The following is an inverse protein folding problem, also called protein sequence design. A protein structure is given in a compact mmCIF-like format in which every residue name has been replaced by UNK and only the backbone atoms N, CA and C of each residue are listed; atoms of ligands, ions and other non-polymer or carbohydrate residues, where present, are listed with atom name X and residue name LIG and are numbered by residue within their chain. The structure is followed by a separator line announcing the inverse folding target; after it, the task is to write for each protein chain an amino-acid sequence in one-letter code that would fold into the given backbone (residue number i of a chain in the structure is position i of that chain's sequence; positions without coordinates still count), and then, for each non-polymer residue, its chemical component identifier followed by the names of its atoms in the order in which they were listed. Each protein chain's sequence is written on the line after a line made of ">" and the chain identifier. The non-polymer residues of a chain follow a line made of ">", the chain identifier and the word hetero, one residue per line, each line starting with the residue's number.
data_IF_647800060957
#
_entry.id   IF_647800060957
#
_cell.length_a   1.000
_cell.length_b   1.000
_cell.length_c   1.000
_cell.angle_alpha   90.00
_cell.angle_beta   90.00
_cell.angle_gamma   90.00
#
_symmetry.space_group_name_H-M   'P 1'
#
loop_
_entity.id
_entity.type
_entity.pdbx_description
1 polymer ?
#
# COMPACT_ATOMS: atom_id res chain seq x y z
N UNK A 1 -18.62 11.12 -38.69
CA UNK A 1 -17.38 10.54 -39.67
C UNK A 1 -16.75 11.10 -40.88
N UNK A 2 -17.06 10.53 -41.52
CA UNK A 2 -17.26 10.35 -43.35
C UNK A 2 -17.47 11.51 -43.59
N UNK A 3 -18.23 12.92 -43.62
CA UNK A 3 -18.53 13.95 -43.85
C UNK A 3 -17.42 14.85 -43.11
N UNK A 4 -17.16 14.63 -41.84
CA UNK A 4 -15.80 15.59 -41.26
C UNK A 4 -14.40 15.18 -42.31
N UNK A 5 -14.19 13.64 -42.37
CA UNK A 5 -13.21 13.20 -42.94
C UNK A 5 -12.74 13.71 -44.52
N UNK A 6 -13.94 14.36 -45.22
CA UNK A 6 -13.79 14.89 -46.55
C UNK A 6 -13.55 16.37 -46.85
N UNK A 7 -13.67 16.97 -45.81
CA UNK A 7 -13.31 18.35 -45.43
C UNK A 7 -11.64 18.70 -45.83
N UNK A 8 -11.45 19.91 -46.75
CA UNK A 8 -10.20 20.39 -46.97
C UNK A 8 -9.05 20.38 -45.42
N UNK A 9 -9.60 20.65 -44.54
CA UNK A 9 -9.12 20.87 -44.11
C UNK A 9 -7.60 19.31 -43.00
N UNK A 10 -8.89 18.31 -43.45
CA UNK A 10 -8.56 17.08 -43.13
C UNK A 10 -8.21 15.90 -44.52
N UNK A 11 -7.32 17.16 -45.53
CA UNK A 11 -6.79 16.62 -46.59
C UNK A 11 -5.72 15.58 -46.33
N UNK A 12 -4.75 15.74 -45.62
CA UNK A 12 -3.75 15.17 -45.34
C UNK A 12 -3.51 14.12 -44.29
N UNK A 13 -2.77 13.24 -44.47
CA UNK A 13 -2.31 12.19 -42.91
C UNK A 13 -2.41 12.70 -41.83
N UNK A 14 -1.15 13.95 -41.93
CA UNK A 14 -0.74 14.90 -40.36
C UNK A 14 -2.01 15.44 -40.43
N UNK A 15 -2.62 16.37 -41.03
CA UNK A 15 -3.73 16.86 -40.20
C UNK A 15 -4.59 16.31 -39.84
N UNK A 16 -4.99 15.14 -40.09
CA UNK A 16 -6.12 13.77 -39.62
C UNK A 16 -5.83 13.22 -38.59
N UNK A 17 -4.66 13.12 -38.04
CA UNK A 17 -3.81 12.97 -37.28
C UNK A 17 -3.72 14.10 -36.16
N UNK A 18 -3.40 15.11 -36.10
CA UNK A 18 -3.68 16.31 -35.09
C UNK A 18 -5.01 16.36 -35.33
N UNK A 19 -5.92 16.60 -35.99
CA UNK A 19 -7.36 16.69 -35.63
C UNK A 19 -8.02 14.82 -34.59
N UNK A 20 -7.51 14.25 -34.57
CA UNK A 20 -8.01 12.69 -33.89
C UNK A 20 -7.20 12.93 -32.32
N UNK A 21 -6.02 13.73 -32.32
CA UNK A 21 -4.71 13.72 -31.22
C UNK A 21 -5.83 14.98 -30.06
N UNK A 22 -6.32 16.07 -31.08
CA UNK A 22 -6.87 17.07 -30.51
C UNK A 22 -8.33 16.99 -29.76
N UNK A 23 -8.88 15.95 -30.69
CA UNK A 23 -10.41 15.37 -30.22
C UNK A 23 -10.06 14.51 -29.19
N UNK A 24 -9.29 13.91 -28.48
CA UNK A 24 -9.38 12.54 -27.41
C UNK A 24 -8.84 13.53 -26.34
N UNK A 25 -7.38 14.26 -26.59
CA UNK A 25 -6.24 14.88 -25.65
C UNK A 25 -7.34 15.83 -24.11
N UNK A 26 -8.76 15.82 -24.35
CA UNK A 26 -9.21 16.44 -23.09
C UNK A 26 -9.53 15.60 -22.49
N UNK A 27 -10.01 14.15 -23.18
CA UNK A 27 -10.40 13.15 -22.72
C UNK A 27 -9.37 12.40 -22.09
N UNK A 28 -8.04 12.26 -22.47
CA UNK A 28 -6.77 11.54 -22.04
C UNK A 28 -6.36 12.65 -20.70
N UNK A 29 -6.36 13.53 -20.46
CA UNK A 29 -6.60 14.58 -19.34
C UNK A 29 -6.94 14.14 -18.58
N UNK A 30 -8.29 14.15 -18.77
CA UNK A 30 -9.25 13.57 -17.59
C UNK A 30 -9.18 12.49 -17.72
N UNK A 31 -8.68 11.22 -18.01
CA UNK A 31 -8.75 9.74 -17.62
C UNK A 31 -7.04 10.43 -17.13
N UNK A 32 -5.94 10.70 -17.38
CA UNK A 32 -4.78 11.32 -17.01
C UNK A 32 -5.29 11.75 -15.46
N UNK A 33 -5.88 12.59 -14.91
CA UNK A 33 -6.25 13.38 -13.85
C UNK A 33 -6.71 13.14 -12.95
N UNK A 34 -8.17 11.66 -13.35
CA UNK A 34 -8.70 11.10 -12.77
C UNK A 34 -7.74 9.41 -12.16
N UNK A 35 -7.03 9.29 -12.62
CA UNK A 35 -5.55 8.54 -12.64
C UNK A 35 -4.83 8.76 -11.58
N UNK A 36 -4.97 10.55 -11.29
CA UNK A 36 -4.27 11.00 -10.09
C UNK A 36 -5.46 10.69 -9.13
N UNK A 37 -6.67 10.17 -8.76
CA UNK A 37 -6.90 9.84 -7.55
C UNK A 37 -6.28 9.47 -6.96
N UNK A 38 -5.71 10.19 -5.86
CA UNK A 38 -4.60 9.89 -4.77
C UNK A 38 -5.54 8.15 -4.19
N UNK A 39 -4.72 7.52 -5.26
CA UNK A 39 -4.66 6.02 -4.61
C UNK A 39 -3.89 5.42 -3.25
N UNK A 40 -4.84 5.19 -1.77
CA UNK A 40 -4.66 5.19 -1.19
C UNK A 40 -5.08 6.44 0.38
N UNK A 41 -5.78 7.61 -0.64
CA UNK A 41 -5.82 8.36 0.17
C UNK A 41 -4.68 9.38 0.65
N UNK A 42 -4.90 9.75 1.73
CA UNK A 42 -3.95 10.66 2.59
C UNK A 42 -3.28 9.70 3.38
N UNK A 43 -1.71 9.34 3.52
CA UNK A 43 -1.17 8.53 4.35
C UNK A 43 -0.48 9.43 5.35
N UNK A 44 -1.25 8.60 6.36
CA UNK A 44 -0.76 9.18 7.63
C UNK A 44 0.50 8.91 8.35
N UNK A 45 2.04 9.27 8.24
CA UNK A 45 3.22 8.52 8.61
C UNK A 45 3.39 7.84 9.96
N UNK A 46 3.71 6.60 9.74
CA UNK A 46 3.41 6.27 11.13
C UNK A 46 5.21 6.17 12.28
N UNK A 47 6.12 7.12 11.79
CA UNK A 47 7.31 7.21 12.37
C UNK A 47 7.93 6.37 12.31
N UNK A 48 7.61 5.57 11.76
CA UNK A 48 8.79 4.16 11.61
C UNK A 48 9.57 4.85 10.03
N UNK A 49 10.31 5.81 10.35
CA UNK A 49 11.46 6.08 8.89
C UNK A 49 11.27 5.44 7.72
N UNK A 50 11.76 4.22 7.43
CA UNK A 50 12.20 3.06 6.87
C UNK A 50 10.78 2.86 6.23
N UNK A 51 9.43 2.59 7.03
CA UNK A 51 8.35 2.17 6.47
C UNK A 51 7.44 3.44 6.16
N UNK A 52 7.75 4.33 6.21
CA UNK A 52 7.24 5.65 6.35
C UNK A 52 7.53 6.39 4.69
N UNK A 53 9.07 5.97 4.17
CA UNK A 53 9.94 6.26 3.02
C UNK A 53 9.74 4.97 2.03
N UNK A 54 9.22 3.85 2.18
CA UNK A 54 9.09 2.62 1.70
C UNK A 54 7.60 2.68 1.17
N UNK A 55 6.60 3.20 1.41
CA UNK A 55 4.92 3.65 1.16
C UNK A 55 5.13 4.94 0.18
N UNK A 56 5.74 6.15 0.76
CA UNK A 56 6.23 7.13 -0.26
C UNK A 56 6.97 6.79 -1.73
N UNK A 57 7.75 5.73 -1.36
CA UNK A 57 8.31 5.46 -2.49
C UNK A 57 7.52 4.52 -3.28
N UNK A 58 6.78 3.83 -2.70
CA UNK A 58 5.60 2.91 -3.69
C UNK A 58 4.58 3.77 -4.23
N UNK A 59 4.19 4.93 -3.52
CA UNK A 59 3.20 6.06 -4.12
C UNK A 59 3.97 6.57 -5.43
N UNK A 60 5.30 7.12 -5.44
CA UNK A 60 5.97 7.62 -6.32
C UNK A 60 6.01 6.74 -7.32
N UNK A 61 6.26 5.41 -7.40
CA UNK A 61 6.43 4.58 -8.50
C UNK A 61 5.30 3.97 -9.18
N UNK A 62 4.06 4.20 -8.33
CA UNK A 62 2.57 3.95 -9.24
C UNK A 62 2.37 5.17 -9.53
N UNK A 63 2.71 6.32 -9.45
CA UNK A 63 2.16 7.30 -10.42
C UNK A 63 2.68 7.31 -11.81
N UNK A 64 4.28 6.61 -11.86
CA UNK A 64 4.69 6.49 -13.42
C UNK A 64 4.76 5.38 -13.93
N UNK A 65 4.47 4.21 -13.32
CA UNK A 65 4.15 3.04 -13.94
C UNK A 65 3.58 2.76 -14.96
N UNK A 66 3.92 1.88 -15.88
CA UNK A 66 3.23 1.49 -17.23
C UNK A 66 3.37 0.21 -17.39
N UNK A 67 4.70 -0.53 -17.08
CA UNK A 67 5.00 -1.85 -17.18
C UNK A 67 4.80 -3.16 -16.13
N UNK A 68 4.96 -3.96 -16.38
CA UNK A 68 4.15 -5.06 -15.57
C UNK A 68 5.69 -5.45 -14.48
N UNK A 69 6.83 -5.09 -15.42
CA UNK A 69 8.15 -5.43 -13.65
C UNK A 69 8.08 -4.44 -13.07
N UNK A 70 7.22 -2.57 -13.80
CA UNK A 70 7.51 -1.94 -12.99
C UNK A 70 6.12 -2.29 -11.71
N UNK A 71 5.55 -2.72 -12.09
CA UNK A 71 4.04 -3.37 -10.94
C UNK A 71 4.61 -4.11 -9.99
N UNK A 72 5.53 -4.76 -10.53
CA UNK A 72 6.34 -6.20 -10.01
C UNK A 72 7.41 -5.29 -8.46
N UNK A 73 8.09 -4.43 -9.14
CA UNK A 73 8.57 -3.85 -8.14
C UNK A 73 8.02 -3.09 -7.09
N UNK A 74 6.66 -2.41 -7.20
CA UNK A 74 5.94 -1.92 -6.24
C UNK A 74 5.59 -3.27 -5.27
N UNK A 75 5.20 -4.57 -5.73
CA UNK A 75 4.87 -5.44 -4.89
C UNK A 75 6.15 -5.64 -3.90
N UNK A 76 7.43 -5.91 -4.56
CA UNK A 76 8.22 -6.18 -3.88
C UNK A 76 8.90 -4.91 -2.69
N UNK A 77 8.41 -3.62 -3.17
CA UNK A 77 9.02 -2.74 -2.00
C UNK A 77 7.37 -3.13 -0.69
N UNK A 78 6.13 -3.72 -1.29
CA UNK A 78 5.20 -3.81 0.01
C UNK A 78 5.73 -4.98 0.79
N UNK A 79 6.49 -5.86 0.33
CA UNK A 79 6.87 -6.95 0.89
C UNK A 79 8.02 -6.39 1.91
N UNK A 80 8.55 -5.75 1.63
CA UNK A 80 9.92 -5.44 2.55
C UNK A 80 9.21 -4.35 3.59
N UNK A 81 8.11 -3.60 2.90
CA UNK A 81 7.49 -2.85 4.11
C UNK A 81 6.85 -3.70 5.20
N UNK A 82 6.20 -4.54 4.90
CA UNK A 82 5.81 -5.48 5.35
C UNK A 82 6.80 -6.17 6.50
N UNK A 83 7.65 -6.66 5.88
CA UNK A 83 8.76 -7.20 7.06
C UNK A 83 9.44 -5.94 7.94
N UNK A 84 9.51 -5.26 7.58
CA UNK A 84 9.76 -3.73 8.46
C UNK A 84 8.66 -3.63 9.33
N UNK A 85 7.59 -3.51 9.04
CA UNK A 85 6.72 -3.31 9.91
C UNK A 85 6.85 -4.42 11.21
N UNK A 86 6.58 -5.74 10.60
CA UNK A 86 6.97 -6.61 11.58
C UNK A 86 8.15 -6.83 12.65
N UNK A 87 9.03 -6.20 12.15
CA UNK A 87 10.35 -5.87 12.70
C UNK A 87 10.11 -4.99 13.81
N UNK A 88 9.46 -4.19 13.25
CA UNK A 88 9.36 -2.87 14.25
C UNK A 88 8.45 -3.19 15.95
N UNK A 89 7.97 -4.23 15.65
CA UNK A 89 6.57 -4.42 16.85
C UNK A 89 6.66 -5.74 17.69
N UNK A 90 7.65 -7.12 16.95
CA UNK A 90 7.82 -7.93 17.51
C UNK A 90 8.46 -8.08 17.99
N UNK A 91 8.24 -8.94 19.68
CA UNK A 91 9.65 -9.05 20.50
C UNK A 91 9.47 -10.38 20.70
N UNK A 92 10.16 -11.23 20.31
CA UNK A 92 10.11 -12.79 21.03
C UNK A 92 10.10 -13.31 22.20
N UNK A 93 10.34 -12.27 23.02
CA UNK A 93 9.95 -12.44 24.34
C UNK A 93 8.65 -12.45 25.14
N UNK A 94 8.05 -11.65 24.16
CA UNK A 94 6.41 -11.39 24.65
C UNK A 94 5.38 -11.87 23.67
N UNK A 95 5.73 -12.03 22.22
CA UNK A 95 4.98 -12.59 21.44
C UNK A 95 5.16 -13.73 20.95
N UNK A 96 4.58 -14.76 22.03
CA UNK A 96 4.71 -16.36 21.30
C UNK A 96 4.01 -16.97 20.35
N UNK A 97 4.79 -17.61 19.13
CA UNK A 97 4.18 -17.92 18.44
C UNK A 97 3.94 -19.24 18.30
N UNK A 98 2.50 -19.77 17.43
CA UNK A 98 1.75 -20.82 18.09
C UNK A 98 2.50 -22.16 18.29
N UNK A 99 3.96 -22.69 17.29
CA UNK A 99 4.66 -23.13 17.31
C UNK A 99 5.79 -23.28 17.83
N UNK A 100 6.30 -22.88 18.62
CA UNK A 100 7.19 -22.76 19.88
C UNK A 100 8.31 -22.19 18.70
N UNK A 101 8.37 -21.97 17.45
CA UNK A 101 9.77 -21.78 16.43
C UNK A 101 9.90 -20.38 16.69
N UNK A 102 10.75 -19.84 16.57
CA UNK A 102 10.58 -18.28 16.43
C UNK A 102 10.97 -18.11 15.03
N UNK A 103 10.15 -16.98 14.71
CA UNK A 103 10.09 -17.04 13.00
C UNK A 103 11.82 -16.21 12.58
N UNK A 104 11.55 -16.28 11.21
CA UNK A 104 13.01 -16.11 10.77
C UNK A 104 12.83 -13.84 10.48
N UNK A 105 13.50 -13.42 10.47
CA UNK A 105 13.66 -12.08 10.51
C UNK A 105 12.64 -11.81 9.13
N UNK A 106 12.66 -12.57 8.12
CA UNK A 106 11.50 -12.49 7.15
C UNK A 106 10.42 -12.89 6.56
N UNK A 107 9.91 -13.17 7.90
CA UNK A 107 8.59 -14.02 8.07
C UNK A 107 7.93 -13.69 8.87
N UNK A 108 7.51 -12.28 8.13
CA UNK A 108 6.60 -11.23 8.56
C UNK A 108 5.51 -11.56 9.27
N UNK A 109 4.34 -12.72 8.19
CA UNK A 109 3.54 -13.39 8.96
C UNK A 109 3.33 -13.66 9.98
N UNK A 110 4.70 -14.42 10.17
CA UNK A 110 4.26 -15.17 11.78
C UNK A 110 4.79 -14.43 12.57
N UNK A 111 5.61 -13.40 12.50
CA UNK A 111 5.75 -12.10 13.58
C UNK A 111 4.45 -11.52 13.68
N UNK A 112 3.42 -10.91 12.69
CA UNK A 112 2.19 -9.95 13.29
C UNK A 112 1.05 -11.13 13.29
N UNK A 113 1.03 -12.30 13.20
CA UNK A 113 0.13 -13.35 13.72
C UNK A 113 0.34 -13.41 15.33
N UNK A 114 1.62 -13.18 15.82
CA UNK A 114 2.20 -13.20 17.29
C UNK A 114 1.60 -12.21 17.80
N UNK A 115 2.22 -10.85 17.37
CA UNK A 115 2.24 -9.68 17.59
C UNK A 115 0.44 -9.38 17.61
N UNK A 116 -0.55 -9.68 16.71
CA UNK A 116 -1.50 -9.61 16.89
C UNK A 116 -2.42 -10.27 17.49
N UNK A 117 -2.28 -11.80 17.94
CA UNK A 117 -2.85 -12.90 18.76
C UNK A 117 -2.45 -11.98 20.27
N UNK A 118 -1.40 -11.33 20.73
CA UNK A 118 -1.18 -11.20 22.28
C UNK A 118 -2.01 -9.79 22.17
N UNK A 119 -1.31 -8.75 21.53
CA UNK A 119 -1.91 -7.23 22.01
C UNK A 119 -3.40 -7.59 21.83
N UNK A 120 -4.26 -8.15 20.66
CA UNK A 120 -5.70 -7.76 20.39
C UNK A 120 -6.13 -9.45 21.38
N UNK A 121 -5.32 -9.70 22.47
CA UNK A 121 -6.00 -11.05 22.94
C UNK A 121 -7.16 -10.93 23.61
N UNK A 122 -8.45 -11.87 23.78
CA UNK A 122 -9.65 -11.41 24.23
C UNK A 122 -10.76 -11.73 23.52
N UNK A 123 -11.79 -11.58 24.05
CA UNK A 123 -13.20 -11.94 22.80
C UNK A 123 -13.61 -10.76 22.63
N UNK A 124 -13.49 -9.43 23.13
CA UNK A 124 -13.70 -8.15 22.17
C UNK A 124 -13.39 -8.01 21.06
N UNK A 125 -12.37 -8.51 20.88
CA UNK A 125 -11.33 -7.46 20.08
C UNK A 125 -11.67 -9.08 19.11
N UNK A 126 -11.96 -9.63 18.80
CA UNK A 126 -11.30 -10.85 18.33
C UNK A 126 -12.07 -10.46 16.27
N UNK A 127 -13.09 -9.32 16.05
CA UNK A 127 -13.65 -8.76 14.89
C UNK A 127 -12.29 -7.79 14.66
N UNK A 128 -11.25 -7.39 15.57
CA UNK A 128 -10.47 -6.17 14.82
C UNK A 128 -8.98 -6.84 14.52
N UNK A 129 -9.16 -8.08 15.19
CA UNK A 129 -8.08 -9.17 15.44
C UNK A 129 -8.11 -10.06 13.69
N UNK A 130 -9.12 -10.52 13.60
CA UNK A 130 -9.40 -10.81 12.17
C UNK A 130 -9.77 -9.96 11.07
N UNK A 131 -9.89 -8.88 11.29
CA UNK A 131 -9.81 -7.93 9.95
C UNK A 131 -8.10 -7.61 9.81
N UNK A 132 -7.30 -7.68 10.73
CA UNK A 132 -5.95 -7.08 10.79
C UNK A 132 -5.29 -8.18 10.14
N UNK A 133 -5.43 -9.51 10.94
CA UNK A 133 -4.67 -10.48 10.13
C UNK A 133 -5.41 -10.58 8.66
N UNK A 134 -6.50 -10.76 8.32
CA UNK A 134 -7.10 -10.39 6.88
C UNK A 134 -6.20 -9.18 6.01
N UNK A 135 -6.10 -8.51 6.65
CA UNK A 135 -5.39 -7.40 6.00
C UNK A 135 -3.79 -7.50 5.85
N UNK A 136 -3.05 -8.39 6.74
CA UNK A 136 -1.83 -9.12 6.30
C UNK A 136 -1.85 -10.34 5.24
N UNK A 137 -2.91 -10.73 5.50
CA UNK A 137 -2.96 -11.73 4.42
C UNK A 137 -3.20 -11.21 2.95
N UNK A 138 -4.05 -10.06 2.89
CA UNK A 138 -3.89 -9.73 1.48
C UNK A 138 -2.56 -9.12 0.96
N UNK A 139 -1.95 -8.02 1.70
CA UNK A 139 -0.76 -7.55 1.82
C UNK A 139 0.22 -8.45 0.82
N UNK A 140 0.16 -9.22 1.62
CA UNK A 140 1.16 -10.51 1.96
C UNK A 140 0.96 -11.36 0.38
N UNK A 141 -0.34 -11.26 -0.22
CA UNK A 141 -0.68 -12.42 -1.08
C UNK A 141 -0.43 -11.36 -2.74
N UNK A 142 -0.54 -10.13 -1.96
CA UNK A 142 -0.12 -9.29 -3.54
C UNK A 142 1.45 -8.45 -3.83
N UNK A 143 2.05 -8.65 -3.15
CA UNK A 143 3.62 -9.03 -3.17
C UNK A 143 4.30 -10.01 -3.68
N UNK A 144 3.33 -10.78 -4.08
CA UNK A 144 3.89 -12.25 -4.51
C UNK A 144 3.40 -12.24 -6.54
N UNK A 145 2.38 -11.84 -6.69
CA UNK A 145 1.55 -11.73 -7.85
C UNK A 145 2.64 -11.40 -8.79
N UNK A 146 3.00 -12.76 -9.73
CA UNK A 146 4.28 -12.33 -10.86
C UNK A 146 3.22 -11.61 -12.27
N UNK A 147 2.36 -11.88 -12.33
CA UNK A 147 1.50 -10.96 -13.23
C UNK A 147 0.58 -10.00 -12.69
N UNK A 148 1.35 -8.81 -12.11
CA UNK A 148 0.99 -7.50 -11.63
C UNK A 148 0.65 -6.83 -12.54
N UNK A 149 -0.45 -6.10 -12.19
CA UNK A 149 -1.38 -5.36 -13.20
C UNK A 149 -1.48 -3.82 -12.31
N UNK A 150 -1.68 -2.83 -12.81
CA UNK A 150 -1.79 -1.32 -12.31
C UNK A 150 -2.65 -1.28 -11.16
N UNK A 151 -3.56 -2.44 -11.24
CA UNK A 151 -4.77 -2.74 -10.22
C UNK A 151 -4.80 -3.13 -8.75
N UNK A 152 -3.52 -4.40 -9.03
CA UNK A 152 -2.82 -5.14 -8.57
C UNK A 152 -2.12 -4.32 -7.20
N UNK A 153 -0.95 -3.53 -7.90
CA UNK A 153 -0.11 -2.52 -7.20
C UNK A 153 -0.63 -1.61 -6.70
N UNK A 154 -1.74 -1.12 -7.35
CA UNK A 154 -2.61 -0.14 -6.42
C UNK A 154 -3.11 -0.89 -4.98
N UNK A 155 -3.72 -2.02 -5.26
CA UNK A 155 -4.09 -3.16 -4.39
C UNK A 155 -3.09 -3.38 -2.99
N UNK A 156 -2.06 -3.47 -3.31
CA UNK A 156 -0.70 -3.29 -2.20
C UNK A 156 -0.49 -2.50 -1.96
N UNK A 157 -0.31 -1.35 -2.38
CA UNK A 157 -0.24 -0.55 -1.65
C UNK A 157 -1.30 0.00 -0.64
N UNK A 158 -2.55 0.17 -1.19
CA UNK A 158 -3.42 0.72 -0.11
C UNK A 158 -3.69 -0.62 1.38
N UNK A 159 -3.49 -1.68 0.87
CA UNK A 159 -2.98 -3.16 1.94
C UNK A 159 -2.11 -2.81 2.62
N UNK A 160 -1.18 -2.66 2.08
CA UNK A 160 0.49 -2.23 2.70
C UNK A 160 0.34 -1.14 4.29
N UNK A 161 -0.28 0.09 3.28
CA UNK A 161 -0.82 1.07 3.91
C UNK A 161 -1.74 1.06 5.30
N UNK A 162 -2.51 0.34 4.56
CA UNK A 162 -3.86 -0.19 5.79
C UNK A 162 -3.06 -0.88 7.15
N UNK A 163 -2.49 -2.12 6.79
CA UNK A 163 -1.94 -2.35 6.93
C UNK A 163 -0.53 -1.84 8.51
N UNK A 164 0.12 -0.78 7.94
CA UNK A 164 1.11 0.20 8.05
C UNK A 164 0.25 1.16 9.54
N UNK A 165 -1.05 1.88 9.13
CA UNK A 165 -1.51 2.55 10.00
C UNK A 165 -2.32 1.48 11.15
N UNK A 166 -3.13 0.26 10.64
CA UNK A 166 -3.40 -0.52 12.32
C UNK A 166 -2.22 -1.04 12.80
N UNK A 167 -1.12 -1.50 12.57
CA UNK A 167 -0.20 -2.19 13.22
C UNK A 167 0.41 -0.94 14.38
N UNK A 168 0.78 -0.22 13.51
CA UNK A 168 0.63 1.43 14.43
C UNK A 168 -0.06 2.30 15.64
N UNK A 169 -1.33 2.05 15.52
CA UNK A 169 -2.49 2.30 16.37
C UNK A 169 -2.15 1.53 16.90
N UNK A 170 -2.25 -0.08 16.85
CA UNK A 170 -2.34 -0.80 18.15
C UNK A 170 -1.21 -0.86 18.85
N UNK A 171 0.39 -0.55 18.43
CA UNK A 171 1.46 -0.61 18.75
C UNK A 171 1.27 0.94 19.93
N UNK A 172 0.95 1.37 19.45
CA UNK A 172 0.73 3.14 20.02
C UNK A 172 0.11 2.96 21.37
N UNK A 173 -0.98 2.11 21.21
CA UNK A 173 -1.92 1.92 22.30
C UNK A 173 -1.66 1.27 23.82
N UNK A 174 -0.38 0.60 23.53
CA UNK A 174 0.24 -0.36 24.14
C UNK A 174 1.49 0.05 25.00
N UNK A 175 1.84 1.63 24.42
CA UNK A 175 2.82 2.01 24.88
C UNK A 175 2.35 3.04 26.47
N UNK A 176 2.65 2.95 27.18
CA UNK A 176 2.33 3.50 28.35
C UNK A 176 3.28 5.24 27.75
N UNK A 177 2.09 6.61 27.74
CA UNK A 177 2.00 7.38 27.46
C UNK A 177 3.23 8.03 28.12
N UNK A 178 4.85 8.50 27.85
CA UNK A 178 5.74 9.01 28.37
C UNK A 178 4.93 10.66 29.02
N UNK A 179 3.67 10.52 28.73
CA UNK A 179 3.32 12.22 29.27
C UNK A 179 2.65 12.18 30.44
N UNK A 180 2.82 11.51 31.67
CA UNK A 180 2.41 12.25 32.69
C UNK A 180 3.39 12.22 34.25
N UNK A 181 4.95 12.61 33.50
CA UNK A 181 5.81 13.17 34.33
C UNK A 181 6.42 14.50 34.58
N UNK A 182 5.43 15.66 34.51
CA UNK A 182 5.65 17.00 35.17
C UNK A 182 4.59 17.54 35.24
N UNK A 183 3.38 17.44 36.02
CA UNK A 183 2.97 18.24 36.93
C UNK A 183 3.57 19.01 38.46
N UNK A 184 4.26 19.87 38.54
CA UNK A 184 4.42 20.05 39.15
C UNK A 184 3.08 20.78 40.88
N UNK A 185 3.39 20.16 41.48
CA UNK A 185 2.70 20.63 42.57
C UNK A 185 2.99 21.90 43.02
#
# INVERSE_FOLDING_TARGET
>A
WYGRWSQPDLSTYASRRTFISDLYQPLIDTIEKSADIEIGGEYIPTGWERVDRSVYEMKSRLSTAITEEQFQAIGMLGRETIITIAQEVFDKKVHIVEDGIDPSNTDAKRMLDAFLGHELSGGSNEKTRKFAKSAVDLANQLTHDRMATRRDASMCLISVTAVASIIKLIYETIQPSDAEEDLPF
#
